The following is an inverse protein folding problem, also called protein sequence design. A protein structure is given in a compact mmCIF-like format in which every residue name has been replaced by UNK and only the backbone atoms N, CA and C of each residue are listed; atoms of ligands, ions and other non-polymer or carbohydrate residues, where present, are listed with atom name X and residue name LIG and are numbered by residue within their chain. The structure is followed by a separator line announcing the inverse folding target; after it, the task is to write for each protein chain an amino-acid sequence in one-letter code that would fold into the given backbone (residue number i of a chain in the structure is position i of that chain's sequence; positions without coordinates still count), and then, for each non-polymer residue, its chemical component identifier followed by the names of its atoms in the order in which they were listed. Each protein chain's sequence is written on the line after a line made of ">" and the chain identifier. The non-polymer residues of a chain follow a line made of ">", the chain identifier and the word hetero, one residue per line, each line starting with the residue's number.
data_IF_704262625618
#
_entry.id   IF_704262625618
#
_cell.length_a   1.000
_cell.length_b   1.000
_cell.length_c   1.000
_cell.angle_alpha   90.00
_cell.angle_beta   90.00
_cell.angle_gamma   90.00
#
_symmetry.space_group_name_H-M   'P 1'
#
loop_
_entity.id
_entity.type
_entity.pdbx_description
1 polymer ?
#
# COMPACT_ATOMS: atom_id res chain seq x y z
N UNK A 1 -6.13 9.27 -17.75
CA UNK A 1 -6.48 10.57 -16.78
C UNK A 1 -6.92 9.99 -15.63
N UNK A 2 -6.19 8.96 -14.80
CA UNK A 2 -7.05 8.08 -13.66
C UNK A 2 -5.70 7.96 -12.53
N UNK A 3 -4.41 8.70 -13.03
CA UNK A 3 -3.04 8.75 -11.93
C UNK A 3 -3.13 9.74 -11.10
N UNK A 4 -3.75 10.71 -11.60
CA UNK A 4 -3.74 12.58 -10.72
C UNK A 4 -4.98 12.58 -9.45
N UNK A 5 -6.01 12.02 -10.23
CA UNK A 5 -7.21 11.79 -8.89
C UNK A 5 -7.15 11.00 -8.08
N UNK A 6 -6.13 9.54 -8.31
CA UNK A 6 -5.45 8.94 -7.02
C UNK A 6 -5.19 9.54 -5.95
N UNK A 7 -3.85 10.54 -6.72
CA UNK A 7 -3.27 10.91 -6.35
C UNK A 7 -3.41 12.21 -4.97
N UNK A 8 -4.28 12.76 -5.89
CA UNK A 8 -4.87 14.12 -5.12
C UNK A 8 -5.59 13.80 -3.78
N UNK A 9 -6.13 12.73 -4.16
CA UNK A 9 -7.36 12.14 -3.41
C UNK A 9 -6.51 11.47 -2.28
N UNK A 10 -5.18 10.84 -2.48
CA UNK A 10 -4.21 9.93 -1.21
C UNK A 10 -3.94 11.79 -0.30
N UNK A 11 -3.40 12.54 -0.89
CA UNK A 11 -3.09 13.80 -0.72
C UNK A 11 -4.29 14.67 0.48
N UNK A 12 -5.08 14.43 -0.25
CA UNK A 12 -6.60 15.02 0.46
C UNK A 12 -6.91 14.03 2.07
N UNK A 13 -7.07 12.73 1.86
CA UNK A 13 -6.90 12.17 2.61
C UNK A 13 -5.73 12.44 3.81
N UNK A 14 -4.80 12.15 3.41
CA UNK A 14 -3.74 12.77 4.36
C UNK A 14 -3.52 13.89 4.94
N UNK A 15 -4.12 14.92 4.31
CA UNK A 15 -4.53 16.56 5.11
C UNK A 15 -5.66 16.45 5.97
N UNK A 16 -6.46 15.51 5.80
CA UNK A 16 -7.52 14.83 6.77
C UNK A 16 -7.45 14.13 8.02
N UNK A 17 -6.19 13.53 8.20
CA UNK A 17 -5.58 12.45 9.05
C UNK A 17 -6.49 11.30 9.25
N UNK A 18 -7.05 10.56 8.63
CA UNK A 18 -7.69 9.35 8.57
C UNK A 18 -6.89 8.23 8.16
N UNK A 19 -6.68 8.11 9.32
CA UNK A 19 -6.45 6.22 9.43
C UNK A 19 -7.38 5.35 8.77
N UNK A 20 -6.68 4.31 8.02
CA UNK A 20 -7.57 3.07 7.30
C UNK A 20 -7.28 1.84 7.82
N UNK A 21 -7.97 0.91 7.51
CA UNK A 21 -8.21 -0.34 8.03
C UNK A 21 -7.59 -1.18 7.01
N UNK A 22 -8.35 -0.71 5.98
CA UNK A 22 -8.22 -1.61 4.49
C UNK A 22 -8.25 -0.37 3.51
N UNK A 23 -6.97 -0.84 2.58
CA UNK A 23 -6.47 0.56 1.42
C UNK A 23 -6.22 -0.96 0.49
N UNK A 24 -7.25 -0.43 -0.45
CA UNK A 24 -7.19 -1.37 -1.98
C UNK A 24 -6.38 -0.59 -2.93
N UNK A 25 -5.16 -1.06 -3.61
CA UNK A 25 -3.92 -0.67 -4.67
C UNK A 25 -4.72 -1.10 -5.52
N UNK A 26 -4.96 -0.75 -6.70
CA UNK A 26 -5.37 -0.99 -7.75
C UNK A 26 -4.60 -0.24 -8.82
N UNK A 27 -3.40 -0.29 -8.82
CA UNK A 27 -2.33 0.82 -9.69
C UNK A 27 -2.52 0.05 -10.91
N UNK A 28 -3.01 1.11 -11.98
CA UNK A 28 -2.57 1.12 -13.50
C UNK A 28 -1.14 0.97 -13.88
N UNK A 29 -0.06 1.12 -12.73
CA UNK A 29 1.17 2.08 -12.62
C UNK A 29 2.29 1.15 -12.23
N UNK A 30 3.28 1.22 -12.96
CA UNK A 30 4.67 0.35 -12.69
C UNK A 30 5.33 0.41 -11.25
N UNK A 31 5.30 -0.94 -11.23
CA UNK A 31 5.94 -1.09 -9.60
C UNK A 31 6.72 0.36 -8.86
N UNK A 32 7.41 0.68 -9.06
CA UNK A 32 8.00 1.99 -8.33
C UNK A 32 6.95 3.18 -7.61
N UNK A 33 5.59 2.96 -8.41
CA UNK A 33 5.41 3.60 -8.00
C UNK A 33 3.87 3.40 -6.49
N UNK A 34 3.90 1.94 -6.75
CA UNK A 34 3.15 1.11 -5.31
C UNK A 34 4.55 1.22 -4.25
N UNK A 35 5.32 1.12 -4.02
CA UNK A 35 6.75 1.40 -3.05
C UNK A 35 6.50 2.48 -2.43
N UNK A 36 6.44 3.70 -3.64
CA UNK A 36 6.50 4.91 -3.02
C UNK A 36 5.39 5.60 -2.45
N UNK A 37 4.25 5.50 -2.91
CA UNK A 37 2.58 5.67 -2.59
C UNK A 37 2.77 4.57 -0.99
N UNK A 38 2.54 3.69 -0.73
CA UNK A 38 2.51 2.73 0.32
C UNK A 38 3.56 3.26 1.45
N UNK A 39 5.01 3.57 0.96
CA UNK A 39 6.04 3.95 1.60
C UNK A 39 4.99 5.31 2.72
N UNK A 40 4.98 6.48 1.40
CA UNK A 40 3.98 7.68 2.17
C UNK A 40 2.79 7.03 2.74
N UNK A 41 1.91 6.19 2.77
CA UNK A 41 0.92 6.29 3.62
C UNK A 41 1.26 5.49 5.05
N UNK A 42 2.00 4.86 5.26
CA UNK A 42 3.12 4.25 6.61
C UNK A 42 3.25 5.40 7.15
N UNK A 43 4.27 6.32 6.48
CA UNK A 43 5.11 7.67 6.97
C UNK A 43 3.68 8.19 7.70
N UNK A 44 3.07 8.48 6.85
CA UNK A 44 1.76 9.81 7.40
C UNK A 44 0.62 9.12 8.05
N UNK A 45 0.77 7.88 8.86
CA UNK A 45 0.15 7.53 10.11
C UNK A 45 -1.36 6.90 9.33
N UNK A 46 -1.65 6.98 7.63
CA UNK A 46 -2.80 6.55 6.95
C UNK A 46 -3.57 5.35 7.20
N UNK A 47 -2.68 4.09 7.94
CA UNK A 47 -3.11 3.31 8.71
C UNK A 47 -2.93 2.27 9.45
N UNK A 48 -4.13 2.64 9.65
CA UNK A 48 -4.22 2.11 10.98
C UNK A 48 -3.44 1.25 11.74
N UNK A 49 -3.08 0.32 13.13
CA UNK A 49 -2.02 -0.43 13.66
C UNK A 49 -2.44 -1.76 13.14
N UNK A 50 -3.98 -2.09 13.14
CA UNK A 50 -4.14 -3.17 12.20
C UNK A 50 -4.71 -2.77 11.17
N UNK A 51 -4.59 -2.38 10.13
CA UNK A 51 -4.39 -1.68 8.64
C UNK A 51 -3.89 -2.47 7.87
N UNK A 52 -4.63 -3.02 7.04
CA UNK A 52 -3.66 -3.82 5.69
C UNK A 52 -3.97 -3.14 4.67
N UNK A 53 -2.93 -3.12 3.63
CA UNK A 53 -2.97 -2.42 2.21
C UNK A 53 -2.81 -3.90 1.08
N UNK A 54 -3.92 -3.84 0.44
CA UNK A 54 -4.07 -4.80 -0.22
C UNK A 54 -3.93 -4.28 -2.06
N UNK A 55 -2.63 -4.81 -2.11
CA UNK A 55 -2.09 -4.52 -3.69
C UNK A 55 -2.33 -5.42 -5.39
N UNK A 56 -3.44 -4.90 -5.79
CA UNK A 56 -3.14 -5.75 -6.92
C UNK A 56 -1.97 -5.78 -8.16
N UNK A 57 -1.19 -6.41 -8.51
CA UNK A 57 0.01 -6.24 -9.62
C UNK A 57 0.52 -7.17 -10.95
N UNK A 58 0.58 -6.90 -12.02
CA UNK A 58 1.02 -8.50 -12.42
C UNK A 58 1.63 -9.13 -11.88
N UNK A 59 2.06 -10.45 -12.42
CA UNK A 59 3.09 -11.67 -11.83
C UNK A 59 4.78 -11.30 -12.50
N UNK A 60 4.42 -10.47 -13.18
CA UNK A 60 6.00 -10.06 -13.55
C UNK A 60 6.64 -8.55 -12.42
N UNK A 61 5.79 -8.41 -11.54
CA UNK A 61 6.34 -7.58 -10.71
C UNK A 61 6.02 -7.89 -9.20
N UNK A 62 7.34 -7.54 -8.68
CA UNK A 62 8.00 -8.79 -7.45
C UNK A 62 8.23 -7.27 -6.47
N UNK A 63 7.09 -7.50 -5.80
CA UNK A 63 7.45 -6.38 -3.92
C UNK A 63 8.23 -6.54 -3.15
N UNK A 64 8.84 -5.59 -2.82
CA UNK A 64 10.00 -6.14 -1.35
C UNK A 64 9.19 -6.70 -0.66
N UNK A 65 9.84 -7.66 0.49
CA UNK A 65 8.68 -7.90 1.78
C UNK A 65 8.93 -6.55 3.05
N UNK A 66 9.66 -5.70 2.98
CA UNK A 66 9.30 -4.76 3.96
C UNK A 66 8.94 -3.39 2.75
N UNK A 67 8.21 -2.47 3.08
CA UNK A 67 8.12 -1.00 2.80
C UNK A 67 7.52 0.14 3.96
N UNK A 68 8.62 0.81 4.40
CA UNK A 68 8.62 1.54 5.22
C UNK A 68 8.23 0.89 6.19
N UNK A 69 7.46 1.29 7.20
CA UNK A 69 6.96 0.78 8.75
C UNK A 69 5.66 -0.73 8.44
N UNK A 70 5.69 -1.10 6.79
CA UNK A 70 4.66 -2.07 6.29
C UNK A 70 5.54 -3.43 6.04
N UNK A 71 5.25 -4.23 6.30
CA UNK A 71 5.33 -5.90 5.98
C UNK A 71 4.33 -6.60 5.33
N UNK A 72 4.85 -7.03 4.43
CA UNK A 72 4.21 -8.29 3.69
C UNK A 72 4.04 -9.40 4.17
N UNK A 73 2.51 -9.82 4.77
CA UNK A 73 1.60 -10.27 5.07
C UNK A 73 1.60 -11.83 4.38
N UNK A 74 1.24 -11.70 2.74
CA UNK A 74 0.65 -12.37 2.04
C UNK A 74 1.46 -11.65 0.45
N UNK A 75 1.58 -12.77 -0.20
CA UNK A 75 1.23 -12.70 -1.57
C UNK A 75 0.60 -14.18 -2.51
N UNK A 76 -0.25 -13.39 -3.50
CA UNK A 76 -0.97 -14.67 -4.33
C UNK A 76 -0.87 -14.48 -5.52
N UNK A 77 -1.08 -15.54 -6.50
CA UNK A 77 -0.78 -15.01 -7.63
C UNK A 77 -2.25 -15.96 -8.41
N UNK A 78 -2.57 -15.30 -9.06
CA UNK A 78 -4.02 -15.54 -9.83
C UNK A 78 -3.69 -15.51 -11.40
N UNK A 79 -2.95 -16.07 -12.12
CA UNK A 79 -2.56 -16.37 -12.86
C UNK A 79 -1.41 -15.05 -13.58
N UNK A 80 -2.26 -13.97 -14.57
CA UNK A 80 -1.40 -12.88 -14.67
C UNK A 80 -1.08 -11.47 -13.59
N UNK A 81 -2.05 -12.19 -12.72
CA UNK A 81 -2.19 -10.90 -11.78
C UNK A 81 -1.65 -11.78 -10.54
N UNK A 82 -0.86 -10.92 -9.34
CA UNK A 82 -0.74 -11.01 -8.28
C UNK A 82 -1.09 -10.06 -7.33
N UNK A 83 -1.56 -10.88 -6.10
CA UNK A 83 -2.46 -9.75 -5.18
C UNK A 83 -1.40 -9.80 -3.99
N UNK A 84 -1.21 -8.98 -3.34
CA UNK A 84 0.07 -8.50 -1.74
C UNK A 84 -0.49 -8.00 -0.87
N UNK A 85 -0.37 -8.44 -0.04
CA UNK A 85 -1.02 -7.82 1.46
C UNK A 85 -0.07 -7.58 2.11
N UNK A 86 0.06 -6.16 2.51
CA UNK A 86 1.03 -5.70 3.81
C UNK A 86 0.15 -5.37 4.71
N UNK A 87 0.69 -5.18 5.70
CA UNK A 87 0.20 -4.78 7.11
C UNK A 87 1.05 -3.75 7.93
N UNK A 88 0.96 -2.63 8.58
CA UNK A 88 2.01 -1.83 9.40
C UNK A 88 2.37 -2.80 10.22
N UNK A 89 3.45 -3.34 10.12
CA UNK A 89 4.39 -3.41 11.13
C UNK A 89 4.44 -3.01 12.59
N UNK A 90 3.48 -3.85 13.63
CA UNK A 90 3.91 -3.18 15.00
C UNK A 90 5.03 -2.52 15.02
N UNK A 91 4.70 -1.09 15.91
CA UNK A 91 6.35 -1.60 16.30
C UNK A 91 6.44 -1.71 17.28
N UNK A 92 7.32 -2.18 17.75
CA UNK A 92 7.93 -3.13 18.71
C UNK A 92 8.48 -1.89 19.62
N UNK A 93 7.06 -1.49 20.44
CA UNK A 93 7.28 -0.41 21.53
C UNK A 93 8.33 -1.42 22.98
N UNK A 94 9.59 -0.82 22.84
CA UNK A 94 10.68 -1.52 23.81
C UNK A 94 10.37 -0.10 24.42
#
# INVERSE_FOLDING_TARGET
>A
MYRNDANRALKALIKREIAFSLIFLDPPYAKQNIVNEMGIMFDHQLVTDTGVIVCEHTSSIELPEQIGVGTKLRSETYGETTITIFQKGKEVES
#
